data_IF_903731114916
#
_entry.id   IF_903731114916
#
_cell.length_a   1.000
_cell.length_b   1.000
_cell.length_c   1.000
_cell.angle_alpha   90.00
_cell.angle_beta   90.00
_cell.angle_gamma   90.00
#
_symmetry.space_group_name_H-M   'P 1'
#
loop_
_entity.id
_entity.type
_entity.pdbx_description
1 polymer ?
#
# COMPACT_ATOMS: atom_id res chain seq x y z
N UNK A 1 19.01 7.21 8.33
CA UNK A 1 19.47 7.26 6.81
C UNK A 1 18.46 7.81 5.92
N UNK A 2 18.41 8.44 5.12
CA UNK A 2 17.15 8.81 4.20
C UNK A 2 16.33 7.84 3.34
N UNK A 3 15.26 7.43 3.71
CA UNK A 3 15.09 6.48 2.88
C UNK A 3 14.97 6.86 1.18
N UNK A 4 15.94 6.39 0.22
CA UNK A 4 15.63 6.46 -0.97
C UNK A 4 14.84 5.22 -1.60
N UNK A 5 13.93 5.20 -1.85
CA UNK A 5 13.21 4.07 -3.17
C UNK A 5 11.84 4.85 -3.61
N UNK A 6 12.31 5.30 -4.85
CA UNK A 6 11.30 5.62 -5.78
C UNK A 6 10.69 4.79 -6.90
N UNK A 7 9.98 3.90 -6.08
CA UNK A 7 9.02 2.95 -7.40
C UNK A 7 7.29 2.91 -7.16
N UNK A 8 6.98 3.98 -7.45
CA UNK A 8 5.31 4.51 -7.57
C UNK A 8 4.86 4.00 -8.40
N UNK A 9 3.70 2.79 -8.37
CA UNK A 9 2.71 2.47 -9.11
C UNK A 9 1.10 3.00 -8.59
N UNK A 10 0.91 3.63 -9.89
CA UNK A 10 -0.81 4.28 -9.63
C UNK A 10 -1.40 2.86 -10.35
N UNK A 11 -2.91 3.04 -10.14
CA UNK A 11 -3.78 1.95 -10.90
C UNK A 11 -4.97 3.00 -10.87
N UNK A 12 -5.24 3.12 -11.89
CA UNK A 12 -6.44 3.81 -12.65
C UNK A 12 -7.55 3.30 -13.38
N UNK A 13 -8.95 2.98 -12.54
CA UNK A 13 -10.08 2.25 -13.41
C UNK A 13 -10.54 3.47 -14.49
N UNK A 14 -10.55 2.78 -15.39
CA UNK A 14 -10.58 3.06 -16.96
C UNK A 14 -12.23 3.30 -17.08
N UNK A 15 -13.17 3.48 -15.93
CA UNK A 15 -14.07 4.02 -16.04
C UNK A 15 -13.97 5.35 -16.63
N UNK A 16 -15.51 5.51 -17.03
CA UNK A 16 -15.96 6.96 -17.37
C UNK A 16 -16.58 8.01 -16.84
N UNK A 17 -16.07 8.93 -15.94
CA UNK A 17 -15.93 10.01 -14.86
C UNK A 17 -17.65 10.02 -14.41
N UNK A 18 -17.44 8.91 -13.79
CA UNK A 18 -18.94 8.82 -12.72
C UNK A 18 -18.60 9.61 -11.80
N UNK A 19 -19.39 10.75 -11.10
CA UNK A 19 -19.05 11.83 -10.65
C UNK A 19 -17.92 11.37 -9.23
N UNK A 20 -17.07 11.84 -8.92
CA UNK A 20 -15.58 11.51 -8.66
C UNK A 20 -15.67 11.15 -6.92
N UNK A 21 -16.75 10.65 -6.44
CA UNK A 21 -17.07 10.33 -5.38
C UNK A 21 -16.37 9.20 -4.46
N UNK A 22 -15.17 9.22 -4.21
CA UNK A 22 -14.34 8.29 -3.32
C UNK A 22 -13.20 7.50 -4.06
N UNK A 23 -12.27 8.31 -4.65
CA UNK A 23 -10.97 7.88 -5.52
C UNK A 23 -10.19 7.78 -4.10
N UNK A 24 -9.74 6.58 -3.96
CA UNK A 24 -8.96 5.76 -2.98
C UNK A 24 -7.38 6.25 -3.70
N UNK A 25 -6.56 6.65 -3.52
CA UNK A 25 -5.18 6.52 -4.08
C UNK A 25 -4.86 5.74 -3.12
N UNK A 26 -3.71 4.46 -3.25
CA UNK A 26 -3.08 3.17 -2.51
C UNK A 26 -1.79 3.71 -2.84
N UNK A 27 -0.94 3.84 -1.90
CA UNK A 27 0.68 3.95 -1.94
C UNK A 27 0.97 2.72 -0.95
N UNK A 28 2.16 1.90 -1.38
CA UNK A 28 2.83 0.66 -1.00
C UNK A 28 3.94 1.13 -1.22
N UNK A 29 4.66 0.57 0.16
CA UNK A 29 6.01 0.58 0.03
C UNK A 29 6.91 -0.79 0.73
N UNK A 30 8.07 -1.02 0.36
CA UNK A 30 8.67 -2.32 0.68
C UNK A 30 10.35 -1.54 0.75
N UNK A 31 10.78 -2.37 2.33
CA UNK A 31 11.93 -1.37 2.39
C UNK A 31 12.65 -2.86 2.64
N UNK A 32 14.32 -2.81 2.90
CA UNK A 32 15.01 -3.47 3.24
C UNK A 32 16.31 -2.28 3.69
N UNK A 33 16.82 -3.10 4.75
CA UNK A 33 18.26 -2.62 5.55
C UNK A 33 18.68 -3.66 6.02
N UNK A 34 19.98 -3.90 7.03
CA UNK A 34 20.56 -4.58 7.65
C UNK A 34 20.03 -5.18 8.83
N UNK A 35 18.88 -4.34 9.01
CA UNK A 35 18.39 -5.03 10.50
C UNK A 35 16.85 -5.47 10.26
N UNK A 36 17.10 -5.60 8.83
CA UNK A 36 15.28 -6.65 8.11
C UNK A 36 14.52 -5.92 7.27
N UNK A 37 13.55 -6.35 7.29
CA UNK A 37 12.74 -5.68 5.97
C UNK A 37 11.63 -5.43 6.54
N UNK A 38 10.72 -4.29 5.50
CA UNK A 38 9.73 -3.36 6.39
C UNK A 38 8.76 -3.23 4.92
N UNK A 39 7.42 -3.44 5.34
CA UNK A 39 6.60 -3.31 4.60
C UNK A 39 5.69 -2.33 4.90
N UNK A 40 4.84 -1.10 4.02
CA UNK A 40 3.97 -0.12 4.43
C UNK A 40 3.12 0.30 3.19
N UNK A 41 1.66 0.55 3.82
CA UNK A 41 0.70 0.60 2.97
C UNK A 41 0.00 1.76 3.44
N UNK A 42 -0.33 2.93 3.02
CA UNK A 42 -1.23 4.28 2.94
C UNK A 42 -2.65 4.49 2.00
N UNK A 43 -3.23 4.89 2.20
CA UNK A 43 -4.38 5.12 1.67
C UNK A 43 -5.49 6.83 1.73
N UNK A 44 -5.36 7.31 0.89
CA UNK A 44 -5.51 8.46 0.57
C UNK A 44 -7.01 8.82 -0.14
N UNK A 45 -8.18 9.22 0.42
CA UNK A 45 -9.36 8.96 0.26
C UNK A 45 -10.16 10.60 0.13
N UNK A 46 -10.39 11.08 -1.43
CA UNK A 46 -10.18 12.62 -1.06
C UNK A 46 -9.53 13.31 -1.03
N UNK A 47 -7.98 13.02 -1.46
CA UNK A 47 -7.22 13.88 -0.59
C UNK A 47 -6.52 13.92 1.00
N UNK A 48 -7.64 13.10 1.81
CA UNK A 48 -7.57 13.25 3.27
C UNK A 48 -6.35 11.64 3.41
N UNK A 49 -5.81 11.31 4.30
CA UNK A 49 -5.23 9.99 4.70
C UNK A 49 -6.45 9.21 5.36
N UNK A 50 -6.76 8.31 5.18
CA UNK A 50 -8.22 7.06 5.08
C UNK A 50 -7.39 6.06 6.47
N UNK A 51 -6.20 5.63 5.82
CA UNK A 51 -6.02 4.57 7.03
C UNK A 51 -4.24 3.95 6.65
N UNK A 52 -3.30 3.46 7.54
CA UNK A 52 -2.11 3.31 7.07
C UNK A 52 -1.54 1.59 8.05
N UNK A 53 -0.85 1.25 7.53
CA UNK A 53 -0.13 -0.06 8.06
C UNK A 53 1.29 -0.16 7.79
N UNK A 54 2.18 -0.80 8.60
CA UNK A 54 3.21 -0.88 8.13
C UNK A 54 3.87 -1.98 9.87
N UNK A 55 4.37 -2.86 8.52
CA UNK A 55 4.88 -4.16 9.55
C UNK A 55 6.55 -4.34 9.40
N UNK A 56 7.67 -4.62 9.99
CA UNK A 56 8.51 -5.58 10.00
C UNK A 56 8.29 -7.37 9.64
N UNK A 57 8.65 -7.36 8.43
CA UNK A 57 8.40 -9.03 8.02
C UNK A 57 10.11 -9.45 8.24
N UNK A 58 10.12 -11.21 7.94
CA UNK A 58 11.17 -11.81 8.23
C UNK A 58 12.45 -11.14 7.42
N UNK A 59 13.55 -11.03 8.25
CA UNK A 59 14.62 -10.55 7.25
C UNK A 59 15.19 -11.02 5.86
N UNK A 60 14.89 -12.28 5.64
CA UNK A 60 15.45 -13.50 4.68
C UNK A 60 13.87 -13.11 3.41
N UNK A 61 13.06 -11.97 3.74
CA UNK A 61 12.32 -11.29 2.40
C UNK A 61 12.69 -10.71 1.86
N UNK A 62 12.67 -10.29 0.35
CA UNK A 62 13.07 -9.76 -0.51
C UNK A 62 11.83 -8.31 -0.23
N UNK A 63 12.53 -6.99 -0.79
CA UNK A 63 11.51 -5.96 -0.82
C UNK A 63 10.40 -6.02 -1.66
N UNK A 64 10.49 -6.83 -3.08
CA UNK A 64 9.46 -7.13 -3.58
C UNK A 64 8.18 -8.11 -2.80
N UNK A 65 8.58 -9.03 -1.75
CA UNK A 65 7.52 -9.74 -1.26
C UNK A 65 7.31 -8.41 0.15
N UNK A 66 7.63 -7.64 0.33
CA UNK A 66 7.14 -6.66 1.30
C UNK A 66 6.43 -5.75 0.72
N UNK A 67 6.30 -4.76 -0.69
CA UNK A 67 5.59 -4.82 -1.28
C UNK A 67 4.04 -5.49 -1.84
N UNK A 68 4.17 -6.66 -2.22
CA UNK A 68 3.24 -7.65 -2.34
C UNK A 68 2.50 -7.80 -1.09
N UNK A 69 3.20 -7.89 -0.15
CA UNK A 69 2.42 -7.83 1.55
C UNK A 69 2.07 -6.99 1.66
N UNK A 70 2.23 -5.96 1.41
CA UNK A 70 1.69 -4.51 1.47
C UNK A 70 0.24 -4.57 0.97
N UNK A 71 0.05 -5.32 -0.61
CA UNK A 71 -1.03 -5.03 -1.67
C UNK A 71 -1.87 -6.12 -0.83
N UNK A 72 -1.62 -7.41 -0.47
CA UNK A 72 -1.98 -8.84 0.23
C UNK A 72 -2.72 -7.85 1.71
N UNK A 73 -2.51 -7.15 2.28
CA UNK A 73 -3.17 -6.56 3.69
C UNK A 73 -4.50 -5.68 2.76
N UNK A 74 -4.05 -5.02 2.14
CA UNK A 74 -5.18 -4.18 1.28
C UNK A 74 -6.39 -5.15 0.53
N UNK A 75 -5.99 -6.29 0.08
CA UNK A 75 -7.19 -7.26 -0.43
C UNK A 75 -8.31 -7.83 0.62
N UNK A 76 -7.28 -8.48 1.52
CA UNK A 76 -7.55 -8.97 2.62
C UNK A 76 -8.37 -8.28 3.95
N UNK A 77 -7.92 -6.93 3.81
CA UNK A 77 -8.38 -5.86 4.71
C UNK A 77 -10.19 -5.69 3.97
N UNK A 78 -10.51 -5.44 2.66
CA UNK A 78 -11.31 -5.50 2.36
C UNK A 78 -12.34 -6.46 2.02
N UNK A 79 -13.02 -7.08 3.11
CA UNK A 79 -14.12 -7.76 3.36
C UNK A 79 -15.05 -7.25 3.37
N UNK A 80 -15.91 -7.09 2.38
CA UNK A 80 -17.35 -6.86 1.70
C UNK A 80 -18.30 -6.44 3.41
N UNK A 81 -18.72 -5.38 3.51
CA UNK A 81 -19.64 -4.99 4.83
C UNK A 81 -20.94 -5.71 5.01
N UNK A 82 -20.68 -7.24 4.79
CA UNK A 82 -22.01 -7.58 5.14
C UNK A 82 -21.77 -8.79 5.88
N UNK A 83 -21.64 -8.67 7.16
CA UNK A 83 -21.95 -9.68 8.34
C UNK A 83 -22.91 -8.58 9.18
#
# INVERSE_FOLDING_TARGET
>A
MPLEVHFQISLEDGEANIARKDIINIFTDGSKTEHGVGAALCLLTNDIWAYHWSAKLKDNNTVFQAELTAIHIRISSAKPQYL
#
